data_IF_644633746146
#
_entry.id   IF_644633746146
#
_cell.length_a   1.000
_cell.length_b   1.000
_cell.length_c   1.000
_cell.angle_alpha   90.00
_cell.angle_beta   90.00
_cell.angle_gamma   90.00
#
_symmetry.space_group_name_H-M   'P 1'
#
loop_
_entity.id
_entity.type
_entity.pdbx_description
1 polymer ?
#
# COMPACT_ATOMS: atom_id res chain seq x y z
N UNK A 1 19.11 -7.92 -1.08
CA UNK A 1 18.71 -7.95 0.32
C UNK A 1 16.95 -8.48 0.08
N UNK A 2 16.54 -8.98 0.89
CA UNK A 2 15.13 -9.93 0.93
C UNK A 2 14.46 -8.80 1.81
N UNK A 3 13.04 -8.65 1.68
CA UNK A 3 12.26 -7.60 2.46
C UNK A 3 11.29 -8.60 3.22
N UNK A 4 10.66 -8.46 4.14
CA UNK A 4 9.58 -9.10 5.02
C UNK A 4 8.37 -9.38 3.77
N UNK A 5 8.19 -10.70 3.70
CA UNK A 5 7.07 -10.88 2.81
C UNK A 5 5.74 -10.84 3.97
N UNK A 6 4.27 -9.96 3.44
CA UNK A 6 2.98 -10.40 3.98
C UNK A 6 1.90 -10.58 3.59
N UNK A 7 1.53 -11.69 3.89
CA UNK A 7 0.23 -12.80 2.95
C UNK A 7 -1.31 -11.88 3.61
N UNK A 8 -2.05 -11.54 2.70
CA UNK A 8 -3.46 -11.12 3.04
C UNK A 8 -4.47 -11.94 2.47
N UNK A 9 -5.44 -12.67 3.17
CA UNK A 9 -6.48 -13.47 2.90
C UNK A 9 -7.61 -12.52 1.60
N UNK A 10 -7.55 -11.22 2.02
CA UNK A 10 -8.42 -10.42 1.14
C UNK A 10 -9.30 -9.34 1.75
N UNK A 11 -9.62 -8.13 0.96
CA UNK A 11 -10.83 -7.54 1.84
C UNK A 11 -9.40 -6.10 2.68
N UNK A 12 -8.28 -6.20 1.81
CA UNK A 12 -7.75 -5.15 1.85
C UNK A 12 -8.03 -3.54 1.91
N UNK A 13 -7.59 -2.93 2.46
CA UNK A 13 -8.04 -1.23 2.58
C UNK A 13 -9.64 -1.04 3.44
N UNK A 14 -10.19 -1.94 3.12
CA UNK A 14 -11.55 -1.96 4.13
C UNK A 14 -11.23 -1.62 5.53
N UNK A 15 -12.34 -1.46 6.19
CA UNK A 15 -12.30 -1.21 7.81
C UNK A 15 -12.23 -2.69 8.70
N UNK A 16 -11.30 -2.67 9.09
CA UNK A 16 -10.72 -4.30 10.21
C UNK A 16 -9.10 -3.94 9.75
N UNK A 17 -8.67 -3.74 8.45
CA UNK A 17 -7.37 -3.94 7.76
C UNK A 17 -5.98 -3.16 8.19
N UNK A 18 -6.61 -1.96 9.21
CA UNK A 18 -5.54 -0.98 10.03
C UNK A 18 -4.40 -1.86 11.15
N UNK A 19 -4.39 -2.92 11.24
CA UNK A 19 -3.38 -3.50 12.58
C UNK A 19 -2.43 -4.33 11.20
N UNK A 20 -3.01 -4.99 10.00
CA UNK A 20 -2.25 -5.49 9.30
C UNK A 20 -1.42 -4.38 8.53
N UNK A 21 -1.94 -3.47 7.82
CA UNK A 21 -1.02 -2.28 7.23
C UNK A 21 -0.46 -1.68 8.23
N UNK A 22 -0.52 -1.42 9.42
CA UNK A 22 0.03 -1.53 10.13
C UNK A 22 1.55 -1.76 10.34
N UNK A 23 1.31 -3.05 10.64
CA UNK A 23 2.49 -4.01 10.92
C UNK A 23 3.36 -4.10 9.54
N UNK A 24 2.85 -4.48 8.26
CA UNK A 24 3.65 -4.16 7.12
C UNK A 24 4.66 -2.39 7.09
N UNK A 25 3.52 -1.51 7.34
CA UNK A 25 4.30 -0.28 7.55
C UNK A 25 5.28 -0.07 8.51
N UNK A 26 5.11 -0.76 9.86
CA UNK A 26 6.37 -0.56 10.75
C UNK A 26 7.99 -1.76 10.65
N UNK A 27 7.99 -2.70 9.62
CA UNK A 27 7.99 -3.66 8.37
C UNK A 27 9.19 -3.15 7.33
N UNK A 28 8.10 -2.32 6.51
CA UNK A 28 8.74 -1.61 5.69
C UNK A 28 10.48 -0.96 6.24
N UNK A 29 10.98 -1.01 5.12
CA UNK A 29 13.03 -0.44 5.37
C UNK A 29 12.29 1.08 4.65
N UNK A 30 13.29 1.97 5.84
CA UNK A 30 13.04 3.21 5.77
C UNK A 30 14.40 3.90 4.79
N UNK A 31 14.08 4.43 3.92
CA UNK A 31 15.12 5.23 2.70
C UNK A 31 15.08 6.47 3.32
N UNK A 32 16.40 7.50 4.39
CA UNK A 32 15.96 8.65 4.59
C UNK A 32 14.98 8.68 6.07
N UNK A 33 14.55 7.50 6.52
CA UNK A 33 13.85 8.02 7.25
C UNK A 33 11.80 8.01 7.10
N UNK A 34 11.84 7.71 5.31
CA UNK A 34 10.81 7.72 4.98
C UNK A 34 10.42 6.27 4.81
N UNK A 35 9.37 5.78 4.57
CA UNK A 35 8.61 4.53 3.63
C UNK A 35 8.11 5.48 2.33
N UNK A 36 8.62 4.30 1.54
CA UNK A 36 7.78 4.33 0.17
C UNK A 36 7.09 3.49 -0.41
N UNK A 37 5.55 3.36 -0.59
CA UNK A 37 4.79 3.02 -0.86
C UNK A 37 4.05 2.74 -2.22
N UNK A 38 4.22 2.05 -2.98
CA UNK A 38 3.36 1.71 -4.32
C UNK A 38 2.65 1.02 -4.17
N UNK A 39 1.07 1.51 -4.26
CA UNK A 39 -0.03 0.80 -5.16
C UNK A 39 -0.18 0.44 -6.41
N UNK A 40 -0.18 -0.97 -6.64
CA UNK A 40 -0.34 -1.90 -7.67
C UNK A 40 -1.59 -2.45 -8.09
N UNK A 41 -2.52 -2.04 -8.83
CA UNK A 41 -3.51 -1.56 -8.26
C UNK A 41 -4.19 -2.83 -10.00
N UNK A 42 -3.39 -3.46 -10.58
CA UNK A 42 -3.28 -4.57 -11.92
C UNK A 42 -4.71 -5.82 -11.73
N UNK A 43 -4.67 -5.63 -10.61
CA UNK A 43 -5.42 -7.16 -10.21
C UNK A 43 -7.21 -6.78 -10.39
N UNK A 44 -7.17 -5.28 -10.42
CA UNK A 44 -8.57 -4.70 -10.94
C UNK A 44 -8.64 -4.10 -12.00
N UNK A 45 -7.48 -4.25 -12.80
CA UNK A 45 -7.52 -3.75 -14.26
C UNK A 45 -9.17 -4.26 -14.81
N UNK A 46 -10.00 -5.45 -14.79
CA UNK A 46 -10.66 -5.65 -15.19
C UNK A 46 -12.19 -5.12 -14.63
N UNK A 47 -11.84 -3.80 -14.23
CA UNK A 47 -13.10 -3.07 -13.21
C UNK A 47 -12.49 -1.85 -13.37
N UNK A 48 -12.84 -1.01 -11.59
CA UNK A 48 -12.44 -0.16 -11.07
C UNK A 48 -10.93 0.33 -10.55
N UNK A 49 -10.34 0.38 -11.49
CA UNK A 49 -8.37 0.14 -11.27
C UNK A 49 -8.23 1.66 -10.78
N UNK A 50 -9.05 2.70 -10.76
CA UNK A 50 -8.49 4.06 -9.88
C UNK A 50 -9.01 4.07 -8.90
N UNK A 51 -10.38 3.00 -8.77
CA UNK A 51 -10.88 3.63 -7.22
C UNK A 51 -9.98 2.50 -6.51
N UNK A 52 -9.49 1.47 -7.10
CA UNK A 52 -8.41 0.71 -6.02
C UNK A 52 -7.55 1.30 -5.52
N UNK A 53 -6.88 1.89 -6.85
CA UNK A 53 -5.89 3.03 -6.65
C UNK A 53 -6.27 3.87 -5.02
N UNK A 54 -7.28 4.95 -5.18
CA UNK A 54 -7.53 6.00 -4.75
C UNK A 54 -7.69 5.37 -3.09
N UNK A 55 -8.14 4.24 -3.18
CA UNK A 55 -8.38 3.20 -2.05
C UNK A 55 -7.46 2.89 -1.29
N UNK A 56 -6.33 2.53 -1.75
CA UNK A 56 -5.07 2.12 -1.13
C UNK A 56 -4.49 3.18 -0.53
N UNK A 57 -4.34 3.95 -1.60
CA UNK A 57 -3.64 4.95 -1.41
C UNK A 57 -4.26 6.29 0.07
N UNK A 58 -5.46 6.17 0.23
CA UNK A 58 -6.04 6.60 1.27
C UNK A 58 -5.95 5.60 2.73
N UNK A 59 -6.16 4.71 2.44
CA UNK A 59 -5.94 3.79 3.55
C UNK A 59 -4.56 3.22 4.27
N UNK A 60 -3.78 3.57 3.31
CA UNK A 60 -1.85 3.45 3.82
C UNK A 60 -1.66 4.86 4.70
N UNK A 61 -2.01 5.72 4.00
CA UNK A 61 -1.79 7.44 4.20
C UNK A 61 -2.54 7.73 5.76
N UNK A 62 -3.91 7.19 6.31
CA UNK A 62 -4.39 7.18 7.05
C UNK A 62 -3.80 6.45 7.91
N UNK A 63 -3.66 4.80 7.89
CA UNK A 63 -2.64 4.34 8.76
C UNK A 63 -0.86 4.75 8.83
N UNK A 64 -0.88 5.32 7.96
CA UNK A 64 1.10 6.11 8.39
C UNK A 64 0.28 7.30 9.43
N UNK A 65 -0.34 8.16 8.96
CA UNK A 65 -0.56 9.02 9.90
C UNK A 65 -0.90 8.99 11.25
N UNK A 66 -1.86 8.55 11.10
CA UNK A 66 -2.40 7.05 12.95
C UNK A 66 -1.01 6.90 13.46
N UNK A 67 -0.36 6.26 12.87
CA UNK A 67 0.67 5.49 13.80
C UNK A 67 2.25 6.36 13.73
N UNK A 68 2.29 7.78 13.16
CA UNK A 68 3.27 8.83 13.24
C UNK A 68 4.27 8.14 12.04
N UNK A 69 3.92 7.24 11.29
CA UNK A 69 5.10 6.54 10.44
C UNK A 69 5.11 7.75 8.76
N UNK A 70 6.07 8.05 8.76
CA UNK A 70 6.51 9.02 7.64
C UNK A 70 6.88 8.41 6.18
N UNK A 71 5.12 8.31 5.40
CA UNK A 71 5.47 7.79 4.13
C UNK A 71 5.08 8.77 3.12
N UNK A 72 5.46 8.03 1.83
CA UNK A 72 5.46 8.66 0.71
C UNK A 72 4.67 7.55 -0.29
N UNK A 73 3.60 7.98 -0.28
CA UNK A 73 1.99 6.92 -0.60
C UNK A 73 1.73 7.45 -2.48
N UNK A 74 1.86 6.84 -3.34
CA UNK A 74 1.60 6.52 -4.69
C UNK A 74 0.83 5.14 -5.21
N UNK A 75 -0.36 5.44 -6.48
CA UNK A 75 -0.65 4.32 -7.29
C UNK A 75 0.42 4.76 -8.51
N UNK A 76 0.36 2.99 -8.92
CA UNK A 76 1.52 3.24 -9.96
C UNK A 76 1.01 2.17 -11.14
N UNK A 77 1.15 2.34 -12.15
CA UNK A 77 0.48 1.49 -13.14
C UNK A 77 1.32 1.13 -13.88
N UNK A 78 1.20 -0.66 -14.02
CA UNK A 78 2.17 -1.18 -14.80
C UNK A 78 1.67 -1.22 -16.32
N UNK A 79 2.42 -1.52 -16.93
CA UNK A 79 2.15 -0.77 -18.70
C UNK A 79 3.31 -1.75 -19.56
N UNK A 80 2.92 -2.02 -21.03
CA UNK A 80 3.53 -3.03 -21.48
C UNK A 80 4.65 -2.05 -22.36
N UNK A 81 6.36 -2.38 -22.27
CA UNK A 81 6.52 -1.03 -23.32
C UNK A 81 6.56 -1.77 -24.38
N UNK A 82 6.10 -2.63 -25.47
CA UNK A 82 6.01 -2.95 -26.59
C UNK A 82 4.83 -1.53 -27.22
#
# INVERSE_FOLDING_TARGET
MNGPVALHGGGEFLPGDETFLRAVLEMAPRADGLVRVAIVPTAAARGRLDLAASNGVAAVRRVAAAAGIPASVGAVRVVDPA
#
